data_IF_107068484176
#
_entry.id   IF_107068484176
#
_cell.length_a   1.000
_cell.length_b   1.000
_cell.length_c   1.000
_cell.angle_alpha   90.00
_cell.angle_beta   90.00
_cell.angle_gamma   90.00
#
_symmetry.space_group_name_H-M   'P 1'
#
loop_
_entity.id
_entity.type
_entity.pdbx_description
1 polymer ?
#
# COMPACT_ATOMS: atom_id res chain seq x y z
N UNK A 1 -47.92 -21.47 -41.48
CA UNK A 1 -46.31 -22.07 -41.48
C UNK A 1 -46.18 -21.12 -41.02
N UNK A 2 -44.93 -21.59 -40.08
CA UNK A 2 -44.79 -20.70 -38.23
C UNK A 2 -43.66 -19.59 -39.05
N UNK A 3 -43.87 -18.51 -38.58
CA UNK A 3 -42.96 -17.42 -37.95
C UNK A 3 -43.02 -16.76 -36.83
N UNK A 4 -42.33 -17.47 -35.78
CA UNK A 4 -42.14 -16.79 -33.80
C UNK A 4 -41.08 -17.43 -33.79
N UNK A 5 -39.68 -18.10 -34.24
CA UNK A 5 -38.90 -18.01 -33.71
C UNK A 5 -37.31 -16.86 -33.73
N UNK A 6 -38.22 -15.85 -34.01
CA UNK A 6 -36.65 -14.70 -34.41
C UNK A 6 -36.95 -13.69 -33.02
N UNK A 7 -38.03 -13.91 -31.96
CA UNK A 7 -38.27 -12.55 -31.18
C UNK A 7 -37.01 -12.57 -29.94
N UNK A 8 -36.39 -13.99 -29.68
CA UNK A 8 -35.66 -14.55 -28.35
C UNK A 8 -34.23 -15.03 -28.61
N UNK A 9 -33.63 -14.53 -29.33
CA UNK A 9 -32.44 -14.94 -29.68
C UNK A 9 -31.48 -13.83 -29.63
N UNK A 10 -31.91 -12.38 -29.70
CA UNK A 10 -30.95 -10.96 -29.70
C UNK A 10 -31.05 -10.98 -28.27
N UNK A 11 -31.99 -11.17 -27.34
CA UNK A 11 -31.66 -10.72 -25.83
C UNK A 11 -31.03 -11.61 -25.28
N UNK A 12 -30.92 -13.25 -25.36
CA UNK A 12 -30.13 -14.29 -24.85
C UNK A 12 -28.68 -13.97 -25.40
N UNK A 13 -28.07 -13.04 -26.51
CA UNK A 13 -26.72 -12.99 -26.69
C UNK A 13 -26.35 -12.04 -25.99
N UNK A 14 -27.07 -10.49 -26.11
CA UNK A 14 -26.78 -9.60 -24.88
C UNK A 14 -26.84 -10.05 -23.85
N UNK A 15 -27.65 -10.83 -22.78
CA UNK A 15 -27.84 -11.14 -21.53
C UNK A 15 -25.95 -12.06 -21.36
N UNK A 16 -25.44 -12.98 -22.46
CA UNK A 16 -24.64 -13.99 -22.44
C UNK A 16 -23.24 -13.08 -22.21
N UNK A 17 -23.61 -11.53 -23.84
CA UNK A 17 -22.18 -11.05 -23.49
C UNK A 17 -21.75 -10.27 -22.42
N UNK A 18 -23.30 -9.67 -21.54
CA UNK A 18 -23.15 -8.98 -20.12
C UNK A 18 -22.44 -9.70 -18.87
N UNK A 19 -23.29 -11.06 -19.24
CA UNK A 19 -22.68 -11.69 -18.32
C UNK A 19 -21.00 -12.60 -18.49
N UNK A 20 -20.70 -12.35 -19.92
CA UNK A 20 -19.33 -12.82 -19.71
C UNK A 20 -18.32 -12.05 -19.67
N UNK A 21 -18.76 -10.51 -19.78
CA UNK A 21 -18.26 -9.32 -19.33
C UNK A 21 -17.85 -9.11 -17.59
N UNK A 22 -19.14 -9.47 -17.13
CA UNK A 22 -19.10 -9.41 -15.82
C UNK A 22 -17.94 -10.37 -14.96
N UNK A 23 -18.57 -11.07 -15.66
CA UNK A 23 -17.55 -12.75 -15.24
C UNK A 23 -15.94 -12.37 -15.60
N UNK A 24 -15.47 -11.83 -17.08
CA UNK A 24 -14.22 -11.50 -17.29
C UNK A 24 -13.56 -10.51 -16.32
N UNK A 25 -14.71 -9.50 -15.69
CA UNK A 25 -14.06 -8.33 -15.25
C UNK A 25 -13.95 -8.87 -13.58
N UNK A 26 -14.47 -9.89 -13.04
CA UNK A 26 -14.36 -10.48 -11.87
C UNK A 26 -13.37 -11.42 -11.87
N UNK A 27 -12.89 -12.45 -12.60
CA UNK A 27 -11.82 -13.28 -12.98
C UNK A 27 -10.27 -12.11 -13.22
N UNK A 28 -10.52 -10.93 -13.57
CA UNK A 28 -9.17 -10.42 -13.74
C UNK A 28 -8.93 -9.29 -12.97
N UNK A 29 -9.88 -9.04 -11.85
CA UNK A 29 -9.45 -8.27 -10.38
C UNK A 29 -9.02 -9.29 -9.64
N UNK A 30 -9.82 -11.09 -9.79
CA UNK A 30 -8.96 -11.88 -8.88
C UNK A 30 -7.83 -12.39 -8.97
N UNK A 31 -7.28 -12.78 -10.39
CA UNK A 31 -5.63 -12.72 -11.05
C UNK A 31 -4.60 -11.77 -10.09
N UNK A 32 -4.80 -10.54 -10.21
CA UNK A 32 -3.97 -8.95 -10.44
C UNK A 32 -3.78 -9.42 -8.94
N UNK A 33 -4.77 -9.85 -7.89
CA UNK A 33 -4.51 -9.68 -6.23
C UNK A 33 -3.49 -11.21 -5.93
N UNK A 34 -3.89 -12.25 -6.87
CA UNK A 34 -2.97 -13.17 -6.36
C UNK A 34 -1.44 -13.26 -6.56
N UNK A 35 -1.26 -12.15 -7.79
CA UNK A 35 0.27 -11.97 -7.92
C UNK A 35 0.85 -11.05 -6.91
N UNK A 36 0.42 -9.96 -6.64
CA UNK A 36 0.82 -8.98 -5.75
C UNK A 36 1.39 -9.94 -4.38
N UNK A 37 0.55 -11.15 -3.84
CA UNK A 37 1.09 -12.04 -2.41
C UNK A 37 2.32 -12.97 -3.63
N UNK A 38 2.59 -13.32 -4.08
CA UNK A 38 3.33 -13.91 -4.37
C UNK A 38 5.03 -13.33 -4.49
N UNK A 39 5.32 -12.32 -4.18
CA UNK A 39 6.64 -11.68 -4.43
C UNK A 39 7.13 -10.68 -3.12
N UNK A 40 6.68 -11.09 -1.90
CA UNK A 40 6.39 -10.46 -0.91
C UNK A 40 5.89 -9.10 -0.38
N UNK A 41 5.36 -8.87 -1.59
CA UNK A 41 4.20 -7.65 -1.64
C UNK A 41 3.08 -7.78 -0.57
N UNK A 42 2.68 -6.69 0.48
CA UNK A 42 1.34 -7.18 1.30
C UNK A 42 0.23 -5.98 0.90
N UNK A 43 -0.87 -5.90 1.52
CA UNK A 43 -1.55 -5.28 1.55
C UNK A 43 -1.78 -4.45 2.38
N UNK A 44 -1.74 -3.00 2.74
CA UNK A 44 -2.30 -2.57 3.43
C UNK A 44 -3.72 -2.02 4.05
N UNK A 45 -4.63 -2.15 4.98
CA UNK A 45 -5.87 -1.67 5.18
C UNK A 45 -6.02 -0.67 5.66
N UNK A 46 -6.30 0.07 4.52
CA UNK A 46 -6.87 1.83 4.44
C UNK A 46 -8.38 1.96 4.11
N UNK A 47 -8.98 2.73 4.12
CA UNK A 47 -9.80 3.31 2.95
C UNK A 47 -9.50 2.99 1.88
N UNK A 48 -8.72 3.10 1.15
CA UNK A 48 -8.16 2.77 -0.25
C UNK A 48 -7.02 2.22 0.23
N UNK A 49 -7.18 0.68 0.13
CA UNK A 49 -5.84 -0.17 0.24
C UNK A 49 -4.29 0.06 -0.53
N UNK A 50 -3.33 0.37 -0.31
CA UNK A 50 -2.34 0.03 -0.56
C UNK A 50 -1.28 -0.88 -0.70
N UNK A 51 -0.32 -1.02 -1.21
CA UNK A 51 0.38 -1.69 -1.60
C UNK A 51 2.17 -1.66 -0.83
N UNK A 52 2.44 -2.51 -0.45
CA UNK A 52 3.41 -2.44 0.60
C UNK A 52 4.43 -3.20 0.59
N UNK A 53 6.21 -3.05 -0.26
CA UNK A 53 6.93 -3.71 0.08
C UNK A 53 7.67 -3.41 1.65
N UNK A 54 8.02 -4.75 1.67
CA UNK A 54 8.60 -4.83 2.98
C UNK A 54 10.47 -4.63 3.02
N UNK A 55 11.01 -4.00 3.60
CA UNK A 55 12.40 -3.91 3.54
C UNK A 55 13.03 -4.60 5.18
N UNK A 56 13.81 -5.56 4.81
CA UNK A 56 14.43 -5.89 6.30
C UNK A 56 15.81 -6.22 6.94
N UNK A 57 16.57 -6.17 5.93
CA UNK A 57 18.07 -5.78 5.62
C UNK A 57 18.74 -4.65 5.97
N UNK A 58 19.59 -4.49 6.65
CA UNK A 58 20.53 -3.24 6.74
C UNK A 58 20.00 -2.28 5.52
N UNK A 59 21.16 -3.09 4.36
CA UNK A 59 21.36 -2.47 2.77
C UNK A 59 19.80 -2.21 2.34
N UNK A 60 18.87 -2.52 2.46
CA UNK A 60 17.86 -2.32 2.20
C UNK A 60 17.22 -1.03 3.01
N UNK A 61 17.76 -1.16 4.17
CA UNK A 61 17.13 -0.11 5.12
C UNK A 61 17.65 1.29 4.54
N UNK A 62 19.00 1.21 4.24
CA UNK A 62 20.18 2.28 4.25
C UNK A 62 19.87 2.41 2.56
N UNK A 63 19.32 2.16 2.05
CA UNK A 63 18.90 2.58 0.35
C UNK A 63 18.12 3.26 0.20
N UNK A 64 16.42 2.66 1.27
CA UNK A 64 14.81 3.18 1.45
C UNK A 64 14.48 3.21 -0.35
N UNK A 65 14.14 4.45 -0.20
CA UNK A 65 13.39 5.36 -1.75
C UNK A 65 14.67 6.29 -2.68
N UNK A 66 16.02 6.12 -1.61
CA UNK A 66 17.16 7.24 -2.28
C UNK A 66 17.25 6.75 -3.59
N UNK A 67 17.59 8.42 -4.34
CA UNK A 67 17.76 8.07 -6.10
C UNK A 67 16.11 7.25 -6.57
N UNK A 68 15.19 6.99 -6.24
CA UNK A 68 13.71 7.18 -6.82
C UNK A 68 13.31 8.42 -7.02
N UNK A 69 12.85 7.85 -8.45
CA UNK A 69 12.09 9.59 -9.10
C UNK A 69 10.67 9.78 -8.83
N UNK A 70 10.21 8.53 -8.17
CA UNK A 70 8.95 8.38 -7.72
C UNK A 70 8.30 7.56 -6.78
N UNK A 71 7.36 7.30 -6.13
CA UNK A 71 6.23 6.53 -4.75
C UNK A 71 5.09 6.74 -6.25
N UNK A 72 4.30 5.24 -6.19
CA UNK A 72 2.59 5.51 -6.23
C UNK A 72 2.29 5.51 -5.67
N UNK A 73 0.79 6.57 -5.34
CA UNK A 73 -0.09 6.86 -4.16
C UNK A 73 -0.56 5.96 -3.90
N UNK A 74 -0.58 4.65 -4.78
CA UNK A 74 -1.39 3.27 -4.41
C UNK A 74 0.05 2.07 -3.66
N UNK A 75 1.16 3.13 -3.62
CA UNK A 75 2.48 1.95 -3.10
C UNK A 75 2.73 2.58 -1.57
N UNK A 76 3.63 2.08 -0.58
CA UNK A 76 4.77 2.17 0.16
C UNK A 76 5.49 0.95 0.73
N UNK A 77 6.63 1.52 1.77
CA UNK A 77 7.33 0.74 2.05
C UNK A 77 7.50 0.96 3.27
N UNK A 78 7.29 -0.53 4.11
CA UNK A 78 7.68 -0.74 4.83
C UNK A 78 8.96 -1.31 5.64
N UNK A 79 9.66 -0.34 6.56
CA UNK A 79 10.91 -0.70 6.87
C UNK A 79 10.14 -2.04 8.15
N UNK A 80 10.76 -3.13 8.24
CA UNK A 80 11.00 -3.94 9.30
C UNK A 80 12.44 -4.24 10.22
N UNK A 81 11.99 -3.47 11.19
CA UNK A 81 13.97 -3.50 12.05
C UNK A 81 14.21 -4.63 12.89
N UNK A 82 12.98 -5.41 12.91
CA UNK A 82 13.26 -6.63 13.77
C UNK A 82 13.46 -6.94 15.25
N UNK A 83 13.47 -5.51 15.92
CA UNK A 83 13.80 -5.86 17.12
C UNK A 83 13.01 -3.74 17.51
N UNK A 84 12.81 -3.94 18.63
CA UNK A 84 12.37 -2.54 19.04
C UNK A 84 13.37 -2.09 19.18
N UNK A 85 13.14 -0.64 19.08
CA UNK A 85 14.24 0.44 19.34
C UNK A 85 14.23 2.27 18.50
N UNK A 86 14.66 2.83 18.96
CA UNK A 86 14.87 4.33 18.48
C UNK A 86 15.12 3.90 16.95
N UNK A 87 15.00 4.61 16.12
CA UNK A 87 15.55 4.47 14.53
C UNK A 87 15.31 6.02 14.34
N UNK A 88 16.17 6.39 13.01
CA UNK A 88 16.63 7.91 12.69
C UNK A 88 16.48 7.49 10.79
N UNK A 89 15.68 8.62 10.64
CA UNK A 89 15.45 8.87 9.08
C UNK A 89 16.07 10.10 8.79
N UNK A 90 16.27 10.08 7.72
CA UNK A 90 16.79 11.39 6.84
C UNK A 90 16.17 11.65 5.17
N UNK A 91 16.33 12.46 4.63
CA UNK A 91 15.81 12.54 3.42
C UNK A 91 16.66 12.79 2.49
N UNK A 92 18.10 11.82 2.38
CA UNK A 92 19.31 12.04 1.75
C UNK A 92 19.17 11.31 0.18
N UNK A 93 19.11 12.09 -0.80
CA UNK A 93 19.52 11.97 -2.19
C UNK A 93 17.50 11.53 -2.57
N UNK A 94 17.08 12.00 -1.90
CA UNK A 94 15.21 12.01 -2.28
C UNK A 94 14.46 12.95 -3.33
N UNK A 95 13.66 12.86 -4.09
CA UNK A 95 13.19 13.22 -5.40
C UNK A 95 11.63 14.29 -4.75
N UNK A 96 11.21 13.85 -4.01
CA UNK A 96 9.49 13.73 -3.55
C UNK A 96 9.34 13.91 -2.29
N UNK A 97 8.44 14.31 -1.68
CA UNK A 97 7.69 14.65 -0.14
C UNK A 97 7.06 13.25 -0.04
N UNK A 98 7.33 13.12 1.29
CA UNK A 98 6.63 11.58 2.15
C UNK A 98 5.64 11.89 3.18
N UNK A 99 4.98 10.95 3.78
CA UNK A 99 4.37 10.94 4.85
C UNK A 99 5.35 9.76 5.57
N UNK A 100 6.17 10.19 6.77
CA UNK A 100 6.98 8.98 7.56
C UNK A 100 6.04 8.60 8.70
N UNK A 101 5.90 7.39 8.39
CA UNK A 101 4.58 7.11 9.96
C UNK A 101 5.50 6.10 10.69
N UNK A 102 5.70 6.07 11.79
CA UNK A 102 6.28 5.24 12.79
C UNK A 102 5.14 4.08 13.12
N UNK A 103 5.61 2.60 13.86
CA UNK A 103 4.40 1.82 14.29
C UNK A 103 5.28 1.34 15.32
N UNK A 104 4.82 0.72 16.73
CA UNK A 104 5.11 -0.34 17.73
C UNK A 104 4.79 -1.74 17.19
N UNK A 105 5.43 -2.86 17.73
CA UNK A 105 5.29 -4.00 17.45
C UNK A 105 3.62 -4.83 17.26
N UNK A 106 2.44 -3.53 17.91
CA UNK A 106 1.41 -4.08 17.42
C UNK A 106 0.89 -3.14 16.76
N UNK A 107 1.41 -2.74 15.83
CA UNK A 107 1.13 -1.58 14.43
C UNK A 107 0.78 -0.75 14.69
N UNK A 108 0.43 -0.46 15.87
CA UNK A 108 -0.08 1.52 16.76
C UNK A 108 1.21 2.64 16.13
N UNK A 109 0.86 3.37 15.71
CA UNK A 109 1.15 4.71 14.71
C UNK A 109 1.31 5.51 16.16
N UNK A 110 3.21 5.13 16.77
CA UNK A 110 3.47 5.95 17.92
C UNK A 110 4.52 7.52 17.35
N UNK A 111 4.19 7.85 15.87
CA UNK A 111 5.13 9.05 15.85
C UNK A 111 4.88 9.41 14.13
N UNK A 112 4.23 10.39 13.58
CA UNK A 112 4.40 10.77 12.62
C UNK A 112 4.68 11.79 12.34
N UNK A 113 5.49 12.15 10.98
CA UNK A 113 6.18 13.08 10.59
C UNK A 113 5.09 13.25 8.65
N UNK A 114 4.68 14.10 8.61
CA UNK A 114 3.69 14.51 7.50
C UNK A 114 4.64 15.34 6.56
N UNK A 115 4.38 15.14 5.20
CA UNK A 115 5.14 16.12 4.24
C UNK A 115 6.23 16.28 4.34
N UNK A 116 7.41 15.97 5.02
CA UNK A 116 8.33 16.10 4.73
C UNK A 116 9.31 16.09 3.29
N UNK A 117 9.95 17.22 3.07
CA UNK A 117 10.30 17.60 2.07
C UNK A 117 12.21 17.22 1.82
N UNK A 118 12.47 16.48 0.51
CA UNK A 118 13.59 16.59 0.52
C UNK A 118 14.62 17.92 0.65
N UNK A 119 14.35 19.11 0.40
CA UNK A 119 15.27 19.97 0.74
C UNK A 119 15.57 19.91 2.64
N UNK A 120 14.99 18.77 3.36
CA UNK A 120 14.80 18.60 4.70
C UNK A 120 16.28 18.16 5.05
N UNK A 121 16.87 17.65 4.49
CA UNK A 121 18.13 16.54 4.47
C UNK A 121 19.61 18.13 5.02
N UNK A 122 19.99 18.48 6.01
CA UNK A 122 20.77 16.92 6.58
C UNK A 122 19.93 16.99 8.03
N UNK A 123 18.69 17.03 7.97
CA UNK A 123 17.87 17.14 9.40
C UNK A 123 17.56 15.54 9.71
N UNK A 124 16.88 15.19 10.71
CA UNK A 124 17.20 13.72 10.92
C UNK A 124 15.55 13.72 11.72
N UNK A 125 14.98 12.54 11.21
CA UNK A 125 13.37 12.09 11.58
C UNK A 125 13.60 10.82 12.98
N UNK A 126 13.83 11.50 13.73
CA UNK A 126 13.84 10.40 15.43
C UNK A 126 12.61 9.73 15.76
N UNK A 127 12.58 8.32 15.89
CA UNK A 127 11.44 7.80 15.92
C UNK A 127 11.40 7.42 17.66
N UNK A 128 10.24 7.10 18.45
CA UNK A 128 10.26 7.09 19.77
C UNK A 128 11.08 5.40 20.17
N UNK A 129 11.40 5.12 21.57
CA UNK A 129 11.98 3.80 21.49
C UNK A 129 10.96 2.52 21.53
N UNK A 130 10.01 2.87 21.28
CA UNK A 130 9.22 1.38 21.18
C UNK A 130 8.71 1.28 19.68
N UNK A 131 9.89 2.19 18.39
CA UNK A 131 9.08 1.76 17.57
C UNK A 131 10.11 0.54 17.00
N UNK A 132 8.99 0.05 16.18
CA UNK A 132 9.22 -1.57 15.82
C UNK A 132 9.19 -1.46 13.92
N UNK A 133 8.56 -0.49 13.06
CA UNK A 133 8.08 -0.70 12.05
C UNK A 133 8.40 1.06 11.79
N UNK A 134 8.52 1.29 10.35
CA UNK A 134 8.27 2.79 9.78
C UNK A 134 7.69 2.53 8.58
N UNK A 135 6.64 3.26 8.50
CA UNK A 135 6.08 3.29 6.89
C UNK A 135 6.43 4.48 6.21
N UNK A 136 6.81 4.07 4.92
CA UNK A 136 7.14 5.61 4.06
C UNK A 136 6.15 5.28 2.73
N UNK A 137 5.44 6.88 2.82
CA UNK A 137 4.47 6.73 1.55
C UNK A 137 4.41 8.17 0.94
N UNK A 138 4.06 8.10 -0.37
CA UNK A 138 4.12 9.61 -0.68
C UNK A 138 3.27 10.62 -0.08
N UNK A 139 3.26 11.43 -0.05
CA UNK A 139 2.86 12.55 1.30
C UNK A 139 1.62 12.90 1.02
N UNK A 140 0.35 13.39 1.70
CA UNK A 140 -0.78 13.27 1.68
C UNK A 140 -1.52 12.05 2.14
N UNK A 141 -1.18 10.82 2.79
CA UNK A 141 -1.65 9.60 3.04
C UNK A 141 -2.35 10.21 4.33
N UNK A 142 -1.44 10.62 5.16
CA UNK A 142 -1.91 10.79 6.69
C UNK A 142 -2.86 12.22 6.75
N UNK A 143 -3.35 12.91 5.90
CA UNK A 143 -4.21 13.45 5.81
C UNK A 143 -5.34 13.28 5.35
N UNK A 144 -5.64 12.27 4.29
CA UNK A 144 -6.30 11.58 3.74
C UNK A 144 -7.14 10.25 4.36
N UNK A 145 -6.32 9.81 4.94
CA UNK A 145 -6.84 8.35 6.24
C UNK A 145 -6.82 9.50 7.54
N UNK A 146 -6.70 10.31 7.80
CA UNK A 146 -6.79 10.79 8.87
C UNK A 146 -5.94 10.50 10.16
N UNK A 147 -4.83 9.36 10.04
CA UNK A 147 -4.45 8.79 10.73
C UNK A 147 -3.39 9.89 12.22
N UNK A 148 -3.35 9.14 13.15
CA UNK A 148 -2.90 9.93 13.94
C UNK A 148 -2.07 9.06 15.20
N UNK A 149 -1.84 9.57 16.34
CA UNK A 149 -0.70 8.78 17.04
C UNK A 149 -1.66 7.59 18.23
N UNK A 150 -1.36 6.34 17.82
CA UNK A 150 -2.63 5.31 18.46
C UNK A 150 -3.21 4.84 17.49
N UNK A 151 -3.62 5.04 16.48
CA UNK A 151 -4.41 4.94 15.34
C UNK A 151 -3.39 3.45 15.08
N UNK A 152 -4.22 2.35 15.07
CA UNK A 152 -4.09 0.65 14.57
C UNK A 152 -3.77 0.64 13.11
N UNK A 153 -2.75 0.33 12.38
CA UNK A 153 -2.83 -0.33 11.20
C UNK A 153 -2.78 -1.84 11.21
N UNK A 154 -3.13 -2.11 9.89
CA UNK A 154 -3.46 -4.20 9.89
C UNK A 154 -2.91 -3.80 8.38
N UNK A 155 -1.75 -5.44 8.17
CA UNK A 155 -1.64 -5.63 7.12
C UNK A 155 -3.21 -6.42 7.19
N UNK A 156 -3.47 -6.95 5.34
CA UNK A 156 -4.30 -7.79 4.91
C UNK A 156 -3.44 -8.99 5.01
N UNK A 157 -3.28 -10.21 5.16
CA UNK A 157 -3.15 -11.23 5.01
C UNK A 157 -3.74 -11.78 3.75
N UNK A 158 -3.74 -12.47 2.89
CA UNK A 158 -3.84 -12.99 1.32
C UNK A 158 -4.60 -13.88 1.69
N UNK A 159 -5.01 -14.79 2.45
CA UNK A 159 -6.66 -14.68 2.66
C UNK A 159 -7.55 -14.39 3.23
N UNK A 160 -7.34 -13.36 3.70
CA UNK A 160 -8.48 -12.50 3.63
C UNK A 160 -9.36 -10.94 2.65
N UNK A 161 -8.28 -11.77 1.54
CA UNK A 161 -8.54 -11.00 0.41
C UNK A 161 -9.64 -11.64 -0.93
N UNK A 162 -10.29 -13.09 -0.07
CA UNK A 162 -11.15 -13.82 -0.79
C UNK A 162 -12.30 -13.96 0.06
#
# INVERSE_FOLDING_TARGET
MSKRTRMFVLPSLIFMSLFAFLLFGHVRQTIHDRVLCSHGTHLLHLSDPIVVTVLRTQEEHRRGLSGKEELPPDEGVIFDFGVVGPQHFWMKDMRFSLDMIFLDSDWRVVKIFSAVHPDSYPDSFDSPDDTRYALEVTSGLVAREQLTVGTALRMLSCEEIY
#
